data_IF_015488378095
#
_entry.id   IF_015488378095
#
_cell.length_a   1.000
_cell.length_b   1.000
_cell.length_c   1.000
_cell.angle_alpha   90.00
_cell.angle_beta   90.00
_cell.angle_gamma   90.00
#
_symmetry.space_group_name_H-M   'P 1'
#
loop_
_entity.id
_entity.type
_entity.pdbx_description
1 polymer ?
#
# COMPACT_ATOMS: atom_id res chain seq x y z
N UNK A 1 11.44 15.90 8.50
CA UNK A 1 9.98 15.94 8.27
C UNK A 1 9.57 17.01 7.54
N UNK A 2 9.63 16.60 6.20
CA UNK A 2 8.50 18.22 5.83
C UNK A 2 7.51 17.66 5.72
N UNK A 3 6.16 18.01 5.72
CA UNK A 3 4.51 18.07 4.84
C UNK A 3 4.17 19.01 4.03
N UNK A 4 3.79 18.41 2.88
CA UNK A 4 3.02 19.17 1.86
C UNK A 4 1.58 18.65 1.89
N UNK A 5 0.93 19.54 2.14
CA UNK A 5 -0.67 19.47 2.45
C UNK A 5 -1.34 19.38 0.61
N UNK A 6 -2.01 18.52 0.56
CA UNK A 6 -2.27 18.55 -1.34
C UNK A 6 -4.13 18.94 -1.20
N UNK A 7 -4.52 20.11 -1.90
CA UNK A 7 -5.86 20.61 -1.12
C UNK A 7 -6.48 20.22 -2.53
N UNK A 8 -7.78 18.93 -2.02
CA UNK A 8 -8.26 18.34 -3.26
C UNK A 8 -9.79 18.55 -2.34
N UNK A 9 -10.32 19.03 -1.92
CA UNK A 9 -11.48 19.32 -0.97
C UNK A 9 -12.04 18.21 0.17
N UNK A 10 -12.29 17.42 -0.07
CA UNK A 10 -13.06 16.15 0.65
C UNK A 10 -11.94 15.62 0.72
N UNK A 11 -11.15 15.08 -0.02
CA UNK A 11 -10.22 14.10 -0.56
C UNK A 11 -8.71 14.61 -0.31
N UNK A 12 -8.51 15.54 0.77
CA UNK A 12 -7.22 16.31 0.95
C UNK A 12 -6.69 15.49 1.66
N UNK A 13 -5.08 15.55 1.29
CA UNK A 13 -3.92 14.26 1.91
C UNK A 13 -2.77 15.43 1.95
N UNK A 14 -2.20 14.49 2.94
CA UNK A 14 -0.59 15.01 3.39
C UNK A 14 0.01 14.54 2.75
N UNK A 15 1.20 14.89 2.38
CA UNK A 15 2.70 13.94 1.36
C UNK A 15 3.61 14.11 2.80
N UNK A 16 4.24 13.00 3.50
CA UNK A 16 5.62 13.33 4.32
C UNK A 16 6.53 12.88 3.95
N UNK A 17 7.48 13.74 3.79
CA UNK A 17 8.99 13.63 3.09
C UNK A 17 10.04 13.81 4.60
N UNK A 18 10.81 12.47 4.56
CA UNK A 18 11.89 12.91 5.20
C UNK A 18 13.06 11.73 5.59
N UNK A 19 13.77 11.70 5.77
CA UNK A 19 14.60 10.46 5.95
C UNK A 19 13.61 9.41 7.25
N UNK A 20 14.30 7.94 7.00
CA UNK A 20 13.76 6.97 7.67
C UNK A 20 12.33 6.70 7.95
N UNK A 21 11.86 7.35 7.75
CA UNK A 21 10.16 7.68 7.66
C UNK A 21 9.59 6.39 7.59
N UNK A 22 10.09 5.08 7.16
CA UNK A 22 9.22 4.17 6.78
C UNK A 22 8.98 3.18 7.81
N UNK A 23 9.78 3.41 9.32
CA UNK A 23 9.71 2.77 10.42
C UNK A 23 8.43 3.67 11.41
N UNK A 24 8.06 4.79 10.59
CA UNK A 24 6.54 5.44 10.73
C UNK A 24 5.42 4.67 10.45
N UNK A 25 5.41 4.30 9.14
CA UNK A 25 4.26 3.82 8.44
C UNK A 25 2.98 3.77 9.22
N UNK A 26 3.62 2.86 10.15
CA UNK A 26 2.14 2.26 11.09
C UNK A 26 1.82 3.17 11.78
N UNK A 27 2.34 3.86 12.03
CA UNK A 27 1.75 5.18 13.22
C UNK A 27 1.25 6.35 12.45
N UNK A 28 1.50 7.06 11.50
CA UNK A 28 0.50 7.33 10.33
C UNK A 28 -0.39 6.90 9.94
N UNK A 29 -0.31 5.65 9.19
CA UNK A 29 -1.62 4.69 9.36
C UNK A 29 -2.57 4.67 10.09
N UNK A 30 -2.76 4.44 11.28
CA UNK A 30 -3.23 4.58 12.53
C UNK A 30 -3.63 5.87 12.56
N UNK A 31 -2.93 7.18 12.14
CA UNK A 31 -3.71 8.21 12.71
C UNK A 31 -4.98 8.46 11.21
N UNK A 32 -4.82 8.08 10.21
CA UNK A 32 -5.89 7.69 9.34
C UNK A 32 -6.98 6.99 9.59
N UNK A 33 -7.08 6.38 10.78
CA UNK A 33 -8.49 5.89 11.15
C UNK A 33 -9.03 4.79 10.39
N UNK A 34 -7.65 3.94 9.76
CA UNK A 34 -8.40 2.62 9.03
C UNK A 34 -8.26 1.27 9.56
N UNK A 35 -9.08 0.56 9.00
CA UNK A 35 -9.15 -0.67 9.20
C UNK A 35 -7.95 -1.58 9.64
N UNK A 36 -7.73 -2.62 10.39
CA UNK A 36 -7.26 -3.41 10.71
C UNK A 36 -5.90 -4.01 9.71
N UNK A 37 -7.05 -4.43 8.74
CA UNK A 37 -6.63 -5.56 7.65
C UNK A 37 -5.71 -4.59 6.68
N UNK A 38 -4.64 -4.97 5.91
CA UNK A 38 -3.89 -4.17 4.85
C UNK A 38 -3.27 -5.13 4.10
N UNK A 39 -3.36 -5.24 2.93
CA UNK A 39 -1.91 -5.26 1.89
C UNK A 39 -1.26 -4.53 1.61
N UNK A 40 0.17 -4.84 1.64
CA UNK A 40 1.48 -4.33 0.72
C UNK A 40 1.76 -4.69 -0.39
N UNK A 41 1.11 -3.76 -1.69
CA UNK A 41 2.03 -3.98 -2.63
C UNK A 41 2.66 -3.55 -3.24
N UNK A 42 3.94 -4.92 -3.71
CA UNK A 42 5.39 -3.94 -4.22
C UNK A 42 5.67 -4.74 -5.65
N UNK A 43 7.05 -4.71 -6.01
CA UNK A 43 7.60 -5.30 -6.75
C UNK A 43 8.61 -6.05 -6.75
N UNK A 44 9.23 -6.89 -7.52
CA UNK A 44 10.34 -8.20 -6.86
C UNK A 44 11.42 -7.33 -6.79
N UNK A 45 11.78 -6.06 -7.90
CA UNK A 45 12.89 -5.29 -6.90
C UNK A 45 13.07 -4.74 -5.60
N UNK A 46 11.85 -3.40 -5.22
CA UNK A 46 11.98 -3.50 -4.29
C UNK A 46 11.29 -4.13 -3.06
N UNK A 47 10.32 -4.65 -3.27
CA UNK A 47 9.99 -5.56 -1.80
C UNK A 47 11.25 -6.26 -1.34
N UNK A 48 12.15 -6.67 -1.54
CA UNK A 48 13.23 -7.55 -1.41
C UNK A 48 14.08 -6.49 0.07
N UNK A 49 14.00 -5.26 -0.31
CA UNK A 49 15.02 -3.94 0.22
C UNK A 49 14.06 -3.45 1.50
N UNK A 50 12.88 -3.36 0.94
CA UNK A 50 12.03 -2.33 2.33
C UNK A 50 10.35 -3.33 2.59
N UNK A 51 10.57 -3.98 2.30
CA UNK A 51 9.22 -4.71 2.89
C UNK A 51 9.10 -5.24 4.38
N UNK A 52 10.52 -5.88 4.43
CA UNK A 52 10.35 -6.29 6.12
C UNK A 52 10.22 -4.93 6.69
N UNK A 53 10.49 -4.01 6.83
CA UNK A 53 10.49 -2.39 7.62
C UNK A 53 9.35 -2.06 7.42
N UNK A 54 8.49 -2.15 6.51
CA UNK A 54 7.07 -1.77 6.10
C UNK A 54 6.01 -2.45 7.00
N UNK A 55 6.14 -3.77 6.71
CA UNK A 55 5.72 -4.78 7.16
C UNK A 55 5.88 -4.76 8.69
N UNK A 56 6.76 -4.31 9.83
CA UNK A 56 6.88 -4.42 10.51
C UNK A 56 6.89 -3.43 11.38
N UNK A 57 6.99 -2.04 10.61
CA UNK A 57 6.06 -0.62 11.02
C UNK A 57 4.38 -0.83 11.63
N UNK A 58 3.56 -1.54 10.28
CA UNK A 58 2.63 -1.43 10.40
C UNK A 58 2.39 -2.89 11.36
N UNK A 59 2.77 -3.91 11.74
CA UNK A 59 2.49 -4.88 12.87
C UNK A 59 2.90 -4.19 14.19
N UNK A 60 3.73 -3.88 14.38
CA UNK A 60 3.93 -2.88 15.71
C UNK A 60 3.11 -1.95 15.73
N UNK A 61 2.20 -0.91 14.83
CA UNK A 61 1.02 -0.21 14.66
C UNK A 61 -0.47 -1.28 15.37
N UNK A 62 -0.17 -2.34 15.25
CA UNK A 62 -1.63 -3.23 15.39
C UNK A 62 -2.02 -3.70 14.31
N UNK A 63 -1.77 -3.36 12.82
CA UNK A 63 -2.24 -3.80 11.74
C UNK A 63 -1.82 -5.54 11.48
N UNK A 64 -2.81 -6.19 10.62
CA UNK A 64 -2.55 -7.28 10.45
C UNK A 64 -2.05 -7.25 8.35
N UNK A 65 -0.79 -7.07 7.82
CA UNK A 65 -0.69 -6.73 6.77
C UNK A 65 0.28 -7.92 6.22
N UNK A 66 -0.47 -8.06 4.74
CA UNK A 66 -0.03 -9.04 4.06
C UNK A 66 0.74 -8.43 2.99
N UNK A 67 1.74 -9.07 2.53
CA UNK A 67 2.62 -8.72 0.88
C UNK A 67 2.23 -9.67 -0.01
N UNK A 68 1.99 -8.49 -1.25
CA UNK A 68 1.80 -9.12 -2.78
C UNK A 68 2.62 -8.58 -2.92
N UNK A 69 3.62 -9.09 -3.93
CA UNK A 69 4.55 -9.13 -4.75
C UNK A 69 4.33 -9.34 -6.29
N UNK A 70 4.22 -8.12 -7.33
CA UNK A 70 4.17 -8.24 -8.70
C UNK A 70 5.47 -8.72 -9.01
N UNK A 71 5.29 -8.47 -10.57
CA UNK A 71 6.82 -8.76 -11.29
C UNK A 71 7.07 -7.22 -11.39
N UNK A 72 8.58 -7.03 -12.19
CA UNK A 72 8.90 -5.53 -11.85
C UNK A 72 9.13 -4.90 -13.15
N UNK A 73 9.01 -3.75 -13.84
CA UNK A 73 8.58 -3.00 -14.93
C UNK A 73 7.64 -2.44 -15.53
N UNK A 74 7.13 -2.13 -16.42
CA UNK A 74 6.05 -1.60 -16.94
C UNK A 74 5.14 -3.02 -17.28
N UNK A 75 5.66 -3.76 -17.44
CA UNK A 75 5.08 -5.12 -18.39
C UNK A 75 4.11 -5.83 -17.10
N UNK A 76 4.32 -5.63 -15.97
CA UNK A 76 3.43 -5.48 -14.62
C UNK A 76 2.14 -4.41 -14.58
N UNK A 77 1.92 -3.89 -15.50
CA UNK A 77 0.81 -2.82 -15.66
C UNK A 77 -0.07 -3.66 -16.42
N UNK A 78 -0.61 -4.76 -16.14
CA UNK A 78 -1.69 -5.49 -17.32
C UNK A 78 -2.92 -5.99 -16.34
N UNK A 79 -4.27 -6.22 -16.98
CA UNK A 79 -4.84 -6.76 -16.31
C UNK A 79 -4.82 -8.21 -15.60
N UNK A 80 -4.49 -9.32 -16.37
CA UNK A 80 -4.12 -10.34 -15.70
C UNK A 80 -3.30 -9.74 -14.16
N UNK A 81 -2.20 -9.18 -14.14
CA UNK A 81 -1.60 -8.88 -12.90
C UNK A 81 -2.71 -8.09 -11.81
N UNK A 82 -3.56 -7.47 -12.18
CA UNK A 82 -4.31 -6.93 -11.24
C UNK A 82 -5.30 -8.12 -10.66
N UNK A 83 -5.92 -8.77 -11.83
CA UNK A 83 -6.47 -9.83 -11.68
C UNK A 83 -5.75 -11.12 -10.55
N UNK A 84 -4.87 -11.32 -10.53
CA UNK A 84 -3.95 -11.77 -9.81
C UNK A 84 -3.72 -11.72 -8.58
N UNK A 85 -3.77 -10.28 -8.49
CA UNK A 85 -4.15 -9.22 -7.10
C UNK A 85 -5.32 -9.49 -6.46
N UNK A 86 -6.14 -9.37 -7.23
CA UNK A 86 -7.30 -9.85 -6.44
C UNK A 86 -8.01 -10.86 -5.89
N UNK A 87 -7.28 -11.99 -6.80
CA UNK A 87 -7.34 -13.74 -6.13
C UNK A 87 -6.66 -13.29 -4.77
N UNK A 88 -5.33 -12.55 -5.01
CA UNK A 88 -4.70 -12.93 -3.30
C UNK A 88 -5.80 -11.72 -2.42
N UNK A 89 -6.15 -10.63 -2.60
CA UNK A 89 -6.45 -9.82 -1.61
C UNK A 89 -7.71 -10.78 -1.03
N UNK A 90 -8.59 -11.72 -2.07
CA UNK A 90 -10.02 -12.44 -1.64
C UNK A 90 -9.41 -13.20 -0.70
N UNK A 91 -8.17 -14.05 -0.83
CA UNK A 91 -7.99 -14.95 -0.03
C UNK A 91 -7.13 -14.73 0.96
N UNK A 92 -6.54 -13.64 0.96
CA UNK A 92 -6.24 -12.89 2.56
C UNK A 92 -7.09 -12.52 3.33
N UNK A 93 -9.03 -12.47 2.72
CA UNK A 93 -9.77 -11.81 3.47
C UNK A 93 -9.98 -10.06 3.67
N UNK A 94 -8.98 -9.46 2.53
CA UNK A 94 -9.74 -8.28 2.70
C UNK A 94 -10.58 -7.56 2.57
N UNK A 95 -11.59 -6.70 3.24
CA UNK A 95 -12.64 -6.24 2.77
C UNK A 95 -12.98 -4.85 2.79
N UNK A 96 -14.05 -4.19 3.04
CA UNK A 96 -14.15 -2.76 1.94
C UNK A 96 -13.84 -2.14 3.05
N UNK A 97 -13.41 -2.13 4.66
CA UNK A 97 -12.61 -1.93 5.62
C UNK A 97 -10.69 -1.45 5.76
N UNK A 98 -10.45 -2.51 5.21
CA UNK A 98 -9.23 -3.20 4.42
C UNK A 98 -8.53 -1.63 3.84
N UNK A 99 -7.32 -1.59 3.86
CA UNK A 99 -6.67 -0.94 2.72
C UNK A 99 -5.23 -1.12 2.03
N UNK A 100 -4.67 -0.78 1.30
CA UNK A 100 -3.92 -0.63 0.34
C UNK A 100 -2.50 0.42 0.49
N UNK A 101 -1.43 -0.59 0.74
CA UNK A 101 -0.35 0.33 0.90
C UNK A 101 0.65 0.58 -0.45
N UNK A 102 1.06 1.00 -1.37
CA UNK A 102 1.68 0.92 -1.93
C UNK A 102 3.05 1.14 -1.90
N UNK A 103 3.77 -0.19 -2.32
CA UNK A 103 5.29 0.50 -1.82
C UNK A 103 6.84 -0.14 -3.15
N UNK A 104 6.63 1.18 -3.73
CA UNK A 104 7.35 1.20 -5.16
C UNK A 104 7.19 2.57 -5.38
N UNK A 105 7.93 2.13 -6.74
CA UNK A 105 7.79 3.45 -7.87
C UNK A 105 6.44 3.63 -8.52
N UNK A 106 6.44 4.37 -9.80
CA UNK A 106 4.88 4.52 -10.29
C UNK A 106 4.27 3.88 -10.91
N UNK A 107 4.75 2.38 -11.83
CA UNK A 107 4.09 1.50 -11.82
C UNK A 107 3.12 0.38 -10.65
N UNK A 108 4.03 0.39 -9.40
CA UNK A 108 3.73 -0.33 -7.82
C UNK A 108 2.19 1.10 -7.52
N UNK A 109 2.08 1.97 -7.85
CA UNK A 109 1.52 2.84 -7.14
C UNK A 109 0.00 2.91 -8.58
N UNK A 110 0.43 3.21 -9.35
CA UNK A 110 -0.67 3.19 -10.23
C UNK A 110 -1.55 2.16 -10.54
N UNK A 111 -0.85 0.65 -10.32
CA UNK A 111 -1.47 -0.82 -10.10
C UNK A 111 -2.37 -0.74 -8.63
N UNK A 112 -1.52 -0.54 -7.33
CA UNK A 112 -1.98 -0.22 -6.19
C UNK A 112 -3.21 0.39 -6.30
N UNK A 113 -3.26 1.88 -6.84
CA UNK A 113 -4.68 2.66 -6.80
C UNK A 113 -5.41 2.09 -7.68
N UNK A 114 -5.06 1.69 -8.56
CA UNK A 114 -5.98 0.99 -9.73
C UNK A 114 -6.87 -0.30 -8.68
N UNK A 115 -6.15 -1.08 -7.82
CA UNK A 115 -6.57 -2.07 -7.01
C UNK A 115 -7.47 -1.79 -6.27
N UNK A 116 -6.98 -0.75 -5.40
CA UNK A 116 -7.66 0.39 -4.26
C UNK A 116 -8.95 0.64 -4.68
N UNK A 117 -9.41 1.39 -5.96
CA UNK A 117 -10.40 1.84 -6.32
C UNK A 117 -10.98 0.80 -6.99
N UNK A 118 -10.86 0.08 -6.89
CA UNK A 118 -11.71 -0.99 -7.80
C UNK A 118 -12.41 -2.29 -7.43
N UNK A 119 -10.93 -3.02 -5.96
CA UNK A 119 -11.34 -4.26 -5.77
C UNK A 119 -12.53 -3.40 -4.38
N UNK A 120 -13.81 -4.77 -4.59
CA UNK A 120 -14.99 -4.63 -3.99
C UNK A 120 -15.71 -3.10 -4.38
N UNK A 121 -15.55 -2.44 -5.25
CA UNK A 121 -16.44 -1.76 -6.13
C UNK A 121 -15.68 -0.82 -7.19
#
# INVERSE_FOLDING_TARGET
MRTVKVPLGDRSYSIKIGNSILSRLGSECRRLKLGTRCAVITDRKVGPIYSKAAMSSLREAGFEPVEIRVPAGETAKSLDTIHSCYDKLARHRLERSSFIVALGGGVVGDMAGFLAASYLR
#
